data_IF_654895102490
#
_entry.id   IF_654895102490
#
_cell.length_a   1.000
_cell.length_b   1.000
_cell.length_c   1.000
_cell.angle_alpha   90.00
_cell.angle_beta   90.00
_cell.angle_gamma   90.00
#
_symmetry.space_group_name_H-M   'P 1'
#
loop_
_entity.id
_entity.type
_entity.pdbx_description
1 polymer ?
#
# COMPACT_ATOMS: atom_id res chain seq x y z
N UNK A 1 -4.56 10.38 -50.26
CA UNK A 1 -5.33 10.83 -48.75
C UNK A 1 -5.58 10.10 -47.90
N UNK A 2 -6.46 8.76 -47.96
CA UNK A 2 -6.32 8.24 -46.50
C UNK A 2 -4.97 7.20 -46.22
N UNK A 3 -3.70 6.96 -46.81
CA UNK A 3 -2.75 6.01 -46.68
C UNK A 3 -1.96 6.97 -45.89
N UNK A 4 -1.90 8.55 -46.19
CA UNK A 4 -1.02 9.76 -44.94
C UNK A 4 -1.70 9.38 -43.86
N UNK A 5 -2.93 9.51 -43.91
CA UNK A 5 -3.77 9.66 -42.22
C UNK A 5 -3.46 8.15 -41.68
N UNK A 6 -3.38 7.44 -42.02
CA UNK A 6 -2.83 5.49 -41.50
C UNK A 6 -1.64 5.92 -40.86
N UNK A 7 -0.19 6.56 -41.79
CA UNK A 7 0.59 6.48 -41.15
C UNK A 7 0.49 7.29 -40.07
N UNK A 8 0.20 8.46 -39.96
CA UNK A 8 0.11 9.60 -38.67
C UNK A 8 -0.56 8.75 -37.52
N UNK A 9 -1.57 8.47 -37.99
CA UNK A 9 -2.64 7.33 -36.91
C UNK A 9 -1.30 6.39 -35.92
N UNK A 10 -0.69 5.77 -36.84
CA UNK A 10 0.15 4.62 -36.39
C UNK A 10 1.21 5.34 -35.67
N UNK A 11 1.93 6.06 -36.12
CA UNK A 11 3.16 6.61 -35.46
C UNK A 11 2.49 7.16 -34.03
N UNK A 12 1.67 7.92 -33.92
CA UNK A 12 0.59 8.56 -32.64
C UNK A 12 0.48 7.11 -32.07
N UNK A 13 -0.09 6.32 -32.12
CA UNK A 13 -0.39 4.98 -31.59
C UNK A 13 1.20 4.58 -30.40
N UNK A 14 2.11 4.49 -31.65
CA UNK A 14 3.51 4.28 -31.21
C UNK A 14 4.20 5.21 -30.04
N UNK A 15 3.93 6.29 -30.19
CA UNK A 15 4.73 7.00 -29.35
C UNK A 15 4.12 6.98 -27.94
N UNK A 16 2.42 6.89 -28.02
CA UNK A 16 1.96 6.82 -26.93
C UNK A 16 2.29 5.73 -26.28
N UNK A 17 2.45 4.39 -27.08
CA UNK A 17 2.88 2.72 -26.55
C UNK A 17 3.92 3.35 -25.72
N UNK A 18 5.29 3.82 -26.43
CA UNK A 18 6.18 4.02 -26.22
C UNK A 18 6.41 4.66 -24.44
N UNK A 19 5.40 5.91 -24.55
CA UNK A 19 5.39 6.60 -23.10
C UNK A 19 4.85 5.70 -21.99
N UNK A 20 3.80 5.04 -22.30
CA UNK A 20 3.00 3.47 -21.68
C UNK A 20 4.04 2.98 -20.89
N UNK A 21 4.77 2.36 -21.63
CA UNK A 21 5.76 1.37 -21.48
C UNK A 21 6.84 1.83 -20.72
N UNK A 22 7.01 2.72 -20.71
CA UNK A 22 8.32 3.83 -19.74
C UNK A 22 7.81 4.31 -18.52
N UNK A 23 6.30 4.33 -18.61
CA UNK A 23 5.59 4.59 -17.95
C UNK A 23 5.40 3.70 -16.32
N UNK A 24 5.27 2.22 -17.14
CA UNK A 24 5.07 0.89 -16.88
C UNK A 24 6.37 0.74 -15.79
N UNK A 25 7.24 1.30 -16.23
CA UNK A 25 8.55 0.51 -15.67
C UNK A 25 8.92 1.20 -14.67
N UNK A 26 8.71 2.82 -14.85
CA UNK A 26 8.53 3.79 -13.01
C UNK A 26 7.94 3.56 -12.21
N UNK A 27 6.31 2.63 -12.36
CA UNK A 27 5.92 2.30 -11.56
C UNK A 27 6.08 1.25 -11.22
N UNK A 28 6.69 0.27 -12.22
CA UNK A 28 7.40 -1.11 -11.46
C UNK A 28 8.84 -0.69 -10.31
N UNK A 29 9.56 0.48 -10.71
CA UNK A 29 10.66 0.70 -9.87
C UNK A 29 10.22 1.05 -8.64
N UNK A 30 8.95 2.26 -8.46
CA UNK A 30 8.13 2.85 -6.80
C UNK A 30 7.55 1.36 -6.82
N UNK A 31 6.79 0.43 -6.86
CA UNK A 31 6.55 -0.41 -6.43
C UNK A 31 7.38 -1.46 -5.76
N UNK A 32 8.43 -1.45 -6.49
CA UNK A 32 9.78 -2.37 -5.74
C UNK A 32 10.56 -1.96 -4.40
N UNK A 33 10.49 -0.40 -4.67
CA UNK A 33 10.79 0.55 -3.46
C UNK A 33 10.12 0.74 -2.44
N UNK A 34 8.58 0.96 -2.69
CA UNK A 34 7.58 0.35 -1.55
C UNK A 34 7.58 -0.87 -0.99
N UNK A 35 7.87 -1.51 -1.64
CA UNK A 35 8.15 -3.16 -1.26
C UNK A 35 9.58 -3.44 -0.10
N UNK A 36 10.42 -2.79 -0.24
CA UNK A 36 11.57 -2.98 0.56
C UNK A 36 11.57 -2.03 1.27
N UNK A 37 10.72 -1.01 1.35
CA UNK A 37 10.05 0.43 2.07
C UNK A 37 9.61 -0.82 3.76
N UNK A 38 8.92 -1.36 3.10
CA UNK A 38 7.56 -2.04 4.10
C UNK A 38 8.71 -3.37 4.48
N UNK A 39 8.99 -4.06 3.83
CA UNK A 39 9.98 -5.14 4.33
C UNK A 39 10.80 -4.59 5.08
N UNK A 40 12.17 -3.66 4.88
CA UNK A 40 12.40 -3.46 6.06
C UNK A 40 12.05 -2.61 7.34
N UNK A 41 10.35 -1.77 7.41
CA UNK A 41 10.07 -1.58 8.34
C UNK A 41 9.42 -2.70 9.38
N UNK A 42 8.80 -4.13 8.44
CA UNK A 42 8.53 -4.62 9.27
C UNK A 42 9.53 -5.68 10.21
N UNK A 43 10.69 -5.25 9.46
CA UNK A 43 12.13 -6.32 10.26
C UNK A 43 12.34 -5.21 11.17
N UNK A 44 12.33 -4.26 11.24
CA UNK A 44 12.60 -3.48 12.01
C UNK A 44 11.43 -3.34 13.47
N UNK A 45 10.41 -3.64 13.07
CA UNK A 45 9.54 -3.77 14.18
C UNK A 45 9.69 -5.37 14.88
N UNK A 46 9.73 -6.06 13.90
CA UNK A 46 10.49 -7.36 14.81
C UNK A 46 11.06 -7.61 15.48
N UNK A 47 12.57 -7.08 15.16
CA UNK A 47 13.65 -6.77 15.75
C UNK A 47 13.32 -6.19 17.39
N UNK A 48 12.38 -5.08 17.37
CA UNK A 48 12.33 -4.22 18.41
C UNK A 48 11.24 -4.87 19.46
N UNK A 49 10.06 -5.49 18.84
CA UNK A 49 9.42 -6.83 19.18
C UNK A 49 10.12 -8.02 20.42
N UNK A 50 10.91 -8.32 19.04
CA UNK A 50 12.51 -9.55 19.56
C UNK A 50 13.35 -9.24 21.24
N UNK A 51 13.29 -7.79 20.80
CA UNK A 51 14.21 -7.00 22.04
C UNK A 51 13.27 -6.85 23.59
N UNK A 52 11.89 -6.24 23.06
CA UNK A 52 10.81 -6.24 24.24
C UNK A 52 10.52 -7.89 24.96
N UNK A 53 10.55 -8.68 24.29
CA UNK A 53 10.49 -10.06 24.60
C UNK A 53 11.48 -10.28 25.54
N UNK A 54 12.96 -10.46 25.09
CA UNK A 54 13.92 -10.26 25.96
C UNK A 54 13.83 -9.79 27.07
N UNK A 55 13.52 -8.57 27.02
CA UNK A 55 13.33 -7.86 28.38
C UNK A 55 12.58 -8.37 29.10
N UNK A 56 11.03 -8.36 28.57
CA UNK A 56 9.67 -8.50 29.84
C UNK A 56 9.44 -9.97 30.02
N UNK A 57 10.24 -11.19 29.15
CA UNK A 57 10.33 -12.54 29.17
C UNK A 57 8.67 -12.61 28.34
N UNK A 58 8.94 -14.23 28.22
CA UNK A 58 7.71 -14.53 26.97
C UNK A 58 6.56 -14.35 27.49
N UNK A 59 6.13 -14.35 29.18
CA UNK A 59 4.85 -14.11 29.16
C UNK A 59 3.75 -12.55 28.61
N UNK A 60 4.67 -11.84 28.46
CA UNK A 60 4.28 -10.13 28.15
C UNK A 60 4.14 -10.09 26.77
N UNK A 61 5.11 -10.82 25.75
CA UNK A 61 4.81 -9.94 24.43
C UNK A 61 4.64 -10.80 23.52
N UNK A 62 4.73 -12.30 23.98
CA UNK A 62 3.97 -13.65 22.96
C UNK A 62 2.78 -13.69 23.19
N UNK A 63 2.06 -13.62 24.10
CA UNK A 63 0.83 -13.79 24.19
C UNK A 63 -0.44 -13.65 23.79
N UNK A 64 -1.09 -14.43 23.05
CA UNK A 64 -1.80 -14.08 21.99
C UNK A 64 -2.93 -12.77 22.88
N UNK A 65 -3.06 -11.60 22.90
CA UNK A 65 -4.01 -10.50 22.91
C UNK A 65 -4.52 -10.24 22.05
N UNK A 66 -5.79 -11.17 21.32
CA UNK A 66 -6.66 -11.33 20.34
C UNK A 66 -7.86 -10.99 21.01
N UNK A 67 -8.75 -9.66 20.88
CA UNK A 67 -10.11 -9.64 21.60
C UNK A 67 -11.09 -10.51 21.10
N UNK A 68 -12.06 -11.38 22.24
CA UNK A 68 -12.75 -12.29 22.17
C UNK A 68 -14.27 -11.93 22.11
N UNK A 69 -15.39 -13.05 22.58
CA UNK A 69 -16.90 -12.48 22.61
C UNK A 69 -16.56 -11.77 23.84
N UNK A 70 -16.02 -11.98 25.00
CA UNK A 70 -16.19 -11.76 26.16
C UNK A 70 -14.88 -9.99 26.31
N UNK A 71 -14.44 -10.02 25.31
CA UNK A 71 -13.65 -8.33 25.50
C UNK A 71 -14.47 -7.35 24.90
N UNK A 72 -14.21 -6.29 25.68
CA UNK A 72 -15.07 -4.99 25.37
C UNK A 72 -15.03 -4.80 23.78
N UNK A 73 -15.54 -4.10 23.47
CA UNK A 73 -15.84 -3.38 22.03
C UNK A 73 -14.70 -2.46 21.82
N UNK A 74 -14.04 -2.52 20.60
CA UNK A 74 -13.08 -2.51 20.27
C UNK A 74 -13.17 -1.62 18.72
N UNK A 75 -12.41 -0.66 18.32
CA UNK A 75 -12.65 0.10 16.86
C UNK A 75 -11.20 -0.12 16.52
N UNK A 76 -11.19 -0.56 14.95
CA UNK A 76 -9.72 -0.61 14.16
C UNK A 76 -8.92 0.79 14.45
N UNK A 77 -7.56 0.78 14.85
CA UNK A 77 -7.06 1.58 14.90
C UNK A 77 -6.49 2.46 14.03
N UNK A 78 -6.35 1.30 12.44
CA UNK A 78 -6.48 2.35 11.53
C UNK A 78 -6.76 1.34 10.63
N UNK A 79 -7.77 2.31 9.77
CA UNK A 79 -8.47 2.09 8.32
C UNK A 79 -8.31 2.91 7.31
N UNK A 80 -8.62 2.28 6.27
CA UNK A 80 -8.23 2.57 5.22
C UNK A 80 -9.62 3.24 4.02
N UNK A 81 -9.91 4.21 3.89
CA UNK A 81 -10.64 4.74 3.07
C UNK A 81 -10.48 5.18 1.50
N UNK A 82 -11.17 5.36 0.22
CA UNK A 82 -11.08 5.62 -0.66
C UNK A 82 -10.72 6.83 -0.67
N UNK A 83 -9.75 7.49 -1.22
CA UNK A 83 -9.61 8.97 -1.42
C UNK A 83 -10.27 8.98 -3.19
N UNK A 84 -11.23 10.04 -3.19
CA UNK A 84 -12.11 10.28 -4.50
C UNK A 84 -11.74 11.13 -5.30
N UNK A 85 -10.70 12.32 -4.36
CA UNK A 85 -10.05 13.58 -5.12
C UNK A 85 -8.89 13.32 -5.99
N UNK A 86 -8.00 12.06 -5.92
CA UNK A 86 -6.67 11.59 -5.99
C UNK A 86 -7.29 10.38 -7.53
N UNK A 87 -8.08 10.70 -8.54
CA UNK A 87 -8.70 9.65 -9.63
C UNK A 87 -7.08 9.09 -10.57
N UNK A 88 -6.31 8.41 -10.36
CA UNK A 88 -5.38 7.99 -11.09
C UNK A 88 -5.73 6.65 -12.13
N UNK A 89 -6.24 7.01 -13.58
CA UNK A 89 -6.31 6.49 -14.39
C UNK A 89 -8.19 5.87 -14.04
N UNK A 90 -8.76 6.59 -14.03
CA UNK A 90 -10.21 6.57 -13.30
C UNK A 90 -10.47 5.24 -11.70
N UNK A 91 -9.68 4.54 -11.71
CA UNK A 91 -9.02 4.21 -10.42
C UNK A 91 -9.06 5.26 -8.70
N UNK A 92 -10.34 4.81 -7.82
CA UNK A 92 -9.70 5.68 -6.55
C UNK A 92 -8.15 5.18 -6.01
N UNK A 93 -7.51 5.95 -5.23
CA UNK A 93 -6.78 5.61 -4.77
C UNK A 93 -6.89 5.57 -3.21
N UNK A 94 -5.74 4.74 -2.39
CA UNK A 94 -6.56 4.81 -1.50
C UNK A 94 -5.73 5.34 -0.02
N UNK A 95 -5.77 5.97 1.19
CA UNK A 95 -5.60 5.99 2.01
C UNK A 95 -5.90 5.99 3.65
N UNK A 96 -4.56 5.80 4.04
CA UNK A 96 -4.46 4.74 5.64
C UNK A 96 -4.70 6.20 6.55
N UNK A 97 -6.02 5.87 7.68
CA UNK A 97 -6.18 6.93 8.53
C UNK A 97 -5.84 5.93 9.99
N UNK A 98 -4.97 6.83 10.41
CA UNK A 98 -5.04 5.80 11.83
C UNK A 98 -5.81 7.14 12.88
N UNK A 99 -6.88 6.06 13.05
CA UNK A 99 -7.85 6.84 14.23
C UNK A 99 -6.79 7.14 15.68
N UNK A 100 -6.30 8.62 15.69
CA UNK A 100 -5.64 8.59 17.24
C UNK A 100 -7.38 8.84 18.29
N UNK A 101 -6.50 8.57 19.48
CA UNK A 101 -7.77 8.16 20.35
C UNK A 101 -8.68 9.69 20.57
N UNK A 102 -9.78 9.34 19.94
CA UNK A 102 -10.92 11.17 19.40
C UNK A 102 -11.44 10.85 20.83
N UNK A 103 -11.61 12.25 21.31
CA UNK A 103 -12.22 12.50 22.67
C UNK A 103 -13.95 11.39 22.82
N UNK A 104 -13.98 10.87 23.63
CA UNK A 104 -15.03 10.36 23.63
C UNK A 104 -15.29 8.66 23.27
N UNK A 105 -13.97 8.96 22.56
CA UNK A 105 -13.95 6.81 22.50
C UNK A 105 -12.94 6.02 23.62
N UNK A 106 -13.83 4.84 23.87
CA UNK A 106 -12.58 4.00 24.31
C UNK A 106 -11.57 3.35 23.83
N UNK A 107 -11.27 3.65 22.65
CA UNK A 107 -10.05 3.20 21.96
C UNK A 107 -9.00 2.66 23.15
N UNK A 108 -9.05 1.52 23.49
CA UNK A 108 -8.17 1.06 24.44
C UNK A 108 -6.70 0.15 23.36
N UNK A 109 -5.53 1.41 23.67
CA UNK A 109 -4.14 1.21 22.62
C UNK A 109 -3.95 -0.26 22.76
N UNK A 110 -3.85 -0.80 21.74
CA UNK A 110 -3.34 -2.09 21.98
C UNK A 110 -1.93 -2.37 22.18
N UNK A 111 -1.06 -1.70 22.23
CA UNK A 111 0.04 -1.49 23.29
C UNK A 111 0.21 -1.82 24.77
N UNK A 112 -1.11 -1.12 25.13
CA UNK A 112 -1.58 -1.56 26.61
C UNK A 112 -1.90 -2.60 26.97
N UNK A 113 -2.02 -3.87 26.04
CA UNK A 113 -2.34 -5.09 26.36
C UNK A 113 -1.45 -5.61 26.71
N UNK A 114 0.20 -5.21 26.84
CA UNK A 114 1.26 -6.00 27.49
C UNK A 114 1.43 -5.02 28.82
N UNK A 115 0.27 -4.48 29.12
CA UNK A 115 0.84 -4.06 30.76
C UNK A 115 0.45 -2.43 30.67
N UNK A 116 0.43 -1.86 32.15
CA UNK A 116 0.95 -0.64 32.07
C UNK A 116 1.96 -0.01 32.13
N UNK A 117 3.16 -1.01 32.33
CA UNK A 117 4.81 -0.42 32.34
C UNK A 117 4.90 -0.75 30.63
N UNK A 118 4.66 -0.22 29.51
CA UNK A 118 4.90 -0.78 28.58
C UNK A 118 6.60 0.13 28.04
N UNK A 119 7.38 -1.11 27.45
CA UNK A 119 8.57 -0.97 27.35
C UNK A 119 8.87 -0.21 26.18
N UNK A 120 9.69 0.87 25.86
CA UNK A 120 10.54 1.49 24.72
C UNK A 120 10.11 1.12 23.48
N UNK A 121 10.90 -0.22 23.65
CA UNK A 121 11.20 -1.32 22.34
C UNK A 121 9.96 -1.43 21.48
N UNK A 122 8.87 -1.28 22.01
CA UNK A 122 7.58 -1.94 22.22
C UNK A 122 6.76 -1.16 20.89
N UNK A 123 6.75 0.77 22.26
CA UNK A 123 6.79 1.67 21.30
C UNK A 123 7.04 1.95 20.02
N UNK A 124 8.62 1.33 19.65
CA UNK A 124 9.26 1.47 18.76
C UNK A 124 8.74 0.58 17.50
N UNK A 125 8.14 -0.77 18.06
CA UNK A 125 7.39 -1.50 17.27
C UNK A 125 6.23 -1.49 16.59
N UNK A 126 5.88 -0.84 17.48
CA UNK A 126 3.94 -0.33 16.86
C UNK A 126 4.56 0.99 15.87
N UNK A 127 5.43 2.00 15.50
CA UNK A 127 5.92 3.02 15.45
C UNK A 127 6.26 2.60 13.48
N UNK A 128 7.34 1.72 13.86
CA UNK A 128 7.39 0.46 12.63
C UNK A 128 6.74 -0.12 12.06
N UNK A 129 5.71 -0.74 12.61
CA UNK A 129 4.68 -1.81 12.12
C UNK A 129 3.43 -0.51 11.25
N UNK A 130 3.16 0.60 12.21
CA UNK A 130 2.73 1.36 11.74
C UNK A 130 3.02 2.10 10.13
N UNK A 131 4.06 2.51 9.92
CA UNK A 131 5.06 2.30 8.81
C UNK A 131 4.67 1.24 7.63
N UNK A 132 4.80 0.20 8.09
CA UNK A 132 4.85 -0.50 7.07
C UNK A 132 3.49 -0.52 6.69
N UNK A 133 2.13 -0.15 7.12
CA UNK A 133 1.41 -0.10 6.93
C UNK A 133 0.86 0.89 6.17
N UNK A 134 1.05 1.76 6.16
CA UNK A 134 1.26 3.03 5.24
C UNK A 134 2.07 2.51 4.24
N UNK A 135 2.75 2.19 3.82
CA UNK A 135 4.00 1.49 2.44
C UNK A 135 3.07 0.37 2.04
N UNK A 136 2.44 -0.50 2.44
CA UNK A 136 1.57 -1.72 2.08
C UNK A 136 0.34 -0.83 1.39
N UNK A 137 -0.28 0.35 1.77
CA UNK A 137 -1.77 0.64 1.32
C UNK A 137 -0.59 1.86 -0.02
N UNK A 138 0.07 2.50 0.01
CA UNK A 138 0.67 2.84 -1.23
C UNK A 138 1.25 1.76 -2.29
N UNK A 139 2.00 0.71 -1.70
CA UNK A 139 1.91 -0.10 -2.86
C UNK A 139 0.99 -0.75 -3.47
N UNK A 140 -0.50 -0.85 -3.06
CA UNK A 140 -1.52 -1.26 -3.89
C UNK A 140 -2.12 0.17 -4.32
N UNK A 141 -2.20 1.26 -3.94
CA UNK A 141 -2.10 2.29 -5.03
C UNK A 141 -1.56 2.19 -6.16
N UNK A 142 0.26 1.71 -6.09
CA UNK A 142 1.06 1.79 -7.48
C UNK A 142 0.71 0.38 -8.16
N UNK A 143 0.25 -0.36 -7.87
CA UNK A 143 -0.05 -1.58 -8.10
C UNK A 143 -1.23 -1.32 -8.97
N UNK A 144 -2.58 -0.94 -8.46
CA UNK A 144 -3.60 -0.25 -9.18
C UNK A 144 -3.25 0.28 -10.32
N UNK A 145 -2.46 1.41 -10.49
CA UNK A 145 -1.78 2.32 -11.58
C UNK A 145 -1.28 1.25 -12.83
N UNK A 146 -0.36 0.93 -11.98
CA UNK A 146 0.18 -0.74 -13.19
C UNK A 146 -0.29 -1.07 -13.65
N UNK A 147 -1.43 -1.52 -13.09
CA UNK A 147 -2.21 -2.53 -13.81
C UNK A 147 -3.66 -2.30 -15.01
N UNK A 148 -3.61 -0.67 -14.50
CA UNK A 148 -4.46 0.26 -15.41
C UNK A 148 -3.74 0.49 -16.56
N UNK A 149 -2.03 1.11 -16.48
CA UNK A 149 -1.52 1.18 -17.84
C UNK A 149 -0.94 0.00 -18.33
N UNK A 150 -1.24 -1.20 -17.85
CA UNK A 150 -0.98 -2.28 -18.59
C UNK A 150 -2.30 -2.55 -19.58
N UNK A 151 -3.48 -2.35 -19.14
CA UNK A 151 -4.59 -2.83 -20.02
C UNK A 151 -4.73 -2.10 -21.31
N UNK A 152 -4.48 -0.47 -20.69
CA UNK A 152 -4.20 0.59 -21.61
C UNK A 152 -2.86 0.28 -22.28
N UNK A 153 -1.96 -0.74 -22.74
CA UNK A 153 -1.03 -0.94 -23.38
C UNK A 153 -1.81 -2.24 -24.88
N UNK A 154 -2.12 -3.28 -23.59
CA UNK A 154 -3.22 -4.20 -24.08
C UNK A 154 -3.89 -3.68 -25.64
N UNK A 155 -4.76 -2.38 -25.10
CA UNK A 155 -5.88 -2.10 -25.88
C UNK A 155 -5.12 -1.33 -27.09
N UNK A 156 -4.03 -0.33 -27.35
CA UNK A 156 -3.37 0.50 -27.89
C UNK A 156 -2.70 -0.63 -28.47
N UNK A 157 -2.10 -1.82 -28.35
CA UNK A 157 -1.32 -2.94 -29.01
C UNK A 157 -2.62 -3.61 -30.50
N UNK A 158 -3.86 -3.83 -29.60
CA UNK A 158 -4.55 -4.46 -30.13
C UNK A 158 -5.59 -3.04 -31.45
N UNK A 159 -5.12 -2.01 -31.07
CA UNK A 159 -5.48 -0.67 -31.77
C UNK A 159 -4.65 -0.40 -33.00
N UNK A 160 -3.01 -0.88 -33.03
CA UNK A 160 -2.11 -0.97 -33.35
C UNK A 160 -1.88 -2.42 -34.44
N UNK A 161 -2.35 -3.47 -34.19
CA UNK A 161 -2.27 -4.58 -35.16
C UNK A 161 -3.94 -4.67 -35.96
N UNK A 162 -4.88 -3.92 -36.02
CA UNK A 162 -6.14 -3.31 -36.63
C UNK A 162 -5.36 -2.61 -37.81
N UNK A 163 -4.51 -1.50 -37.17
CA UNK A 163 -4.22 -0.30 -37.86
C UNK A 163 -3.52 -1.16 -39.40
N UNK A 164 -2.40 -1.96 -38.73
CA UNK A 164 -1.55 -2.85 -39.67
C UNK A 164 -1.98 -4.04 -40.70
N UNK A 165 -3.10 -4.34 -40.27
CA UNK A 165 -4.15 -4.94 -40.80
C UNK A 165 -5.26 -4.59 -42.19
N UNK A 166 -5.04 -3.67 -41.89
CA UNK A 166 -5.84 -2.38 -43.05
C UNK A 166 -4.71 -2.04 -44.56
#
# INVERSE_FOLDING_TARGET
>A
MSQIQSSEDLDRVCDVLDKLTLDSLLLIEEKVRLTLNAENAMCGGEAHLAKARYIMGQNSVSALQLPTENSAEFTASAKVYPNEDEKLFGEASYELHLTGTAEGQTVQDPVRWFGVLVPQNLHSARGMFRQALQWAVQTVNIQKQLRATMEKIVELNEVKTRILAK
#
